data_IF_712063870804
#
_entry.id   IF_712063870804
#
_cell.length_a   1.000
_cell.length_b   1.000
_cell.length_c   1.000
_cell.angle_alpha   90.00
_cell.angle_beta   90.00
_cell.angle_gamma   90.00
#
_symmetry.space_group_name_H-M   'P 1'
#
loop_
_entity.id
_entity.type
_entity.pdbx_description
1 polymer ?
#
# COMPACT_ATOMS: atom_id res chain seq x y z
N UNK A 1 18.77 -15.57 15.13
CA UNK A 1 17.36 -16.01 14.59
C UNK A 1 16.76 -15.03 15.88
N UNK A 2 17.03 -14.32 17.00
CA UNK A 2 16.40 -13.68 17.86
C UNK A 2 16.01 -12.38 17.46
N UNK A 3 16.65 -11.50 16.25
CA UNK A 3 16.39 -10.53 15.97
C UNK A 3 15.25 -10.21 14.71
N UNK A 4 14.91 -11.32 14.04
CA UNK A 4 13.61 -11.70 13.11
C UNK A 4 12.68 -11.66 13.68
N UNK A 5 12.09 -12.37 14.89
CA UNK A 5 11.74 -12.55 15.59
C UNK A 5 10.95 -11.33 16.69
N UNK A 6 11.96 -10.44 16.93
CA UNK A 6 12.11 -9.49 17.55
C UNK A 6 11.30 -8.54 16.19
N UNK A 7 11.46 -8.53 15.23
CA UNK A 7 10.78 -7.45 13.88
C UNK A 7 9.35 -7.99 13.76
N UNK A 8 8.98 -9.22 14.01
CA UNK A 8 8.00 -9.55 13.13
C UNK A 8 6.73 -9.28 14.71
N UNK A 9 7.32 -9.59 16.08
CA UNK A 9 6.45 -9.16 16.81
C UNK A 9 6.45 -7.65 17.16
N UNK A 10 7.39 -6.60 16.53
CA UNK A 10 6.98 -5.27 16.62
C UNK A 10 5.86 -5.11 15.59
N UNK A 11 6.07 -5.43 14.19
CA UNK A 11 4.99 -5.56 13.02
C UNK A 11 3.48 -5.90 13.69
N UNK A 12 3.53 -6.67 14.35
CA UNK A 12 2.36 -7.17 15.34
C UNK A 12 1.75 -6.16 16.77
N UNK A 13 3.12 -5.37 17.02
CA UNK A 13 3.02 -4.81 18.07
C UNK A 13 1.44 -3.57 17.17
N UNK A 14 2.21 -2.73 15.97
CA UNK A 14 0.94 -1.97 15.39
C UNK A 14 0.02 -2.63 14.71
N UNK A 15 -0.04 -3.66 14.31
CA UNK A 15 -1.24 -4.42 13.85
C UNK A 15 -2.25 -4.62 14.63
N UNK A 16 -1.94 -4.82 16.44
CA UNK A 16 -2.44 -4.67 17.51
C UNK A 16 -2.97 -3.09 17.78
N UNK A 17 -2.26 -2.03 17.58
CA UNK A 17 -2.73 -0.87 17.60
C UNK A 17 -3.69 -0.22 17.13
N UNK A 18 -4.01 -1.05 15.69
CA UNK A 18 -5.02 -0.66 14.89
C UNK A 18 -6.39 -1.69 15.49
N UNK A 19 -5.84 -3.01 15.61
CA UNK A 19 -6.98 -3.71 16.12
C UNK A 19 -7.52 -3.60 17.83
N UNK A 20 -6.49 -3.01 18.67
CA UNK A 20 -7.07 -2.15 20.00
C UNK A 20 -7.87 -0.54 19.68
N UNK A 21 -7.65 -0.04 18.64
CA UNK A 21 -8.39 1.19 18.51
C UNK A 21 -9.63 0.48 17.95
N UNK A 22 -9.69 -0.52 16.98
CA UNK A 22 -11.32 -1.31 17.01
C UNK A 22 -11.36 -1.33 17.81
N UNK A 23 -10.83 -2.19 18.33
CA UNK A 23 -11.63 -3.20 20.12
C UNK A 23 -11.98 -1.80 21.02
N UNK A 24 -11.66 -0.78 21.03
CA UNK A 24 -12.27 0.30 21.84
C UNK A 24 -13.35 0.61 21.34
N UNK A 25 -13.41 1.52 20.04
CA UNK A 25 -14.87 1.78 19.82
C UNK A 25 -15.39 0.70 19.74
N UNK A 26 -15.38 -0.70 19.96
CA UNK A 26 -16.16 -1.97 19.99
C UNK A 26 -16.41 -2.29 21.61
N UNK A 27 -16.01 -1.63 22.43
CA UNK A 27 -15.85 -1.84 24.08
C UNK A 27 -16.07 -0.83 24.69
N UNK A 28 -15.96 -0.12 24.62
CA UNK A 28 -16.43 1.65 24.98
C UNK A 28 -18.26 2.02 25.39
N UNK A 29 -19.16 1.47 24.43
CA UNK A 29 -20.52 1.69 24.05
C UNK A 29 -21.47 0.31 24.02
N UNK A 30 -21.82 -0.14 25.70
CA UNK A 30 -22.80 -0.66 26.14
C UNK A 30 -23.85 0.60 26.11
N UNK A 31 -23.33 1.59 26.80
CA UNK A 31 -24.31 2.92 27.60
C UNK A 31 -23.60 4.03 27.07
N UNK A 32 -23.34 4.55 26.52
CA UNK A 32 -22.69 6.28 26.22
C UNK A 32 -23.14 6.27 24.66
N UNK A 33 -24.01 7.40 24.49
CA UNK A 33 -23.54 8.00 23.07
C UNK A 33 -22.17 8.73 22.85
N UNK A 34 -21.31 8.19 21.99
CA UNK A 34 -20.17 8.55 21.50
C UNK A 34 -20.55 10.35 20.69
N UNK A 35 -19.97 11.03 21.71
CA UNK A 35 -19.82 12.38 21.68
C UNK A 35 -18.92 13.08 20.63
N UNK A 36 -19.76 13.76 19.12
CA UNK A 36 -19.06 13.86 17.96
C UNK A 36 -17.66 14.04 17.91
N UNK A 37 -16.91 14.73 18.84
CA UNK A 37 -15.38 15.37 19.53
C UNK A 37 -14.97 13.99 19.31
N UNK A 38 -15.60 13.34 20.11
CA UNK A 38 -14.53 11.98 20.41
C UNK A 38 -14.41 10.83 19.30
N UNK A 39 -15.55 11.06 19.00
CA UNK A 39 -15.98 10.48 17.28
C UNK A 39 -14.59 10.96 16.67
N UNK A 40 -14.37 12.05 16.05
CA UNK A 40 -13.41 13.12 15.34
C UNK A 40 -12.23 12.31 15.85
N UNK A 41 -11.37 12.69 17.24
CA UNK A 41 -10.65 12.49 17.80
C UNK A 41 -10.06 10.78 17.54
N UNK A 42 -10.94 9.55 17.76
CA UNK A 42 -10.71 8.56 17.16
C UNK A 42 -10.51 7.88 16.02
N UNK A 43 -11.48 8.79 14.96
CA UNK A 43 -10.82 8.71 13.35
C UNK A 43 -8.99 9.42 13.52
N UNK A 44 -9.20 10.31 13.73
CA UNK A 44 -7.62 10.70 13.86
C UNK A 44 -6.36 9.48 13.99
N UNK A 45 -6.77 9.69 15.77
CA UNK A 45 -5.89 8.60 16.00
C UNK A 45 -5.88 7.29 15.10
N UNK A 46 -7.01 6.99 14.36
CA UNK A 46 -6.94 5.55 13.60
C UNK A 46 -6.10 5.69 12.48
N UNK A 47 -6.51 7.67 11.80
CA UNK A 47 -5.81 7.47 10.82
C UNK A 47 -4.24 7.69 10.76
N UNK A 48 -3.60 8.00 12.65
CA UNK A 48 -2.09 8.17 12.66
C UNK A 48 -1.66 7.13 13.14
N UNK A 49 -2.00 5.94 13.68
CA UNK A 49 -1.94 5.08 13.77
C UNK A 49 -1.69 4.14 12.03
N UNK A 50 -2.57 4.30 11.41
CA UNK A 50 -2.43 3.73 10.18
C UNK A 50 -0.99 3.91 9.42
N UNK A 51 -1.36 5.11 9.54
CA UNK A 51 0.02 5.86 8.64
C UNK A 51 1.79 5.76 9.42
N UNK A 52 1.42 5.42 10.25
CA UNK A 52 2.80 4.97 11.20
C UNK A 52 2.93 3.75 11.32
N UNK A 53 2.04 3.06 10.98
CA UNK A 53 2.21 1.20 10.44
C UNK A 53 2.70 0.89 9.35
N UNK A 54 1.86 1.71 8.21
CA UNK A 54 2.50 1.99 6.62
C UNK A 54 3.87 1.72 6.56
N UNK A 55 4.72 3.20 7.38
CA UNK A 55 6.06 3.46 7.76
C UNK A 55 7.12 2.48 8.32
N UNK A 56 6.28 1.52 8.97
CA UNK A 56 7.35 0.70 9.84
C UNK A 56 6.73 -0.88 9.00
N UNK A 57 5.80 -1.16 8.18
CA UNK A 57 5.76 -2.13 7.35
C UNK A 57 7.24 -2.79 6.44
N UNK A 58 7.61 -3.29 6.42
CA UNK A 58 8.62 -4.56 5.62
C UNK A 58 8.21 -4.79 4.27
N UNK A 59 8.70 -4.24 3.54
CA UNK A 59 8.19 -4.75 1.94
C UNK A 59 9.40 -5.43 1.41
N UNK A 60 9.20 -6.48 0.47
CA UNK A 60 10.52 -6.83 -0.21
C UNK A 60 10.82 -6.38 -1.53
N UNK A 61 9.93 -5.43 -2.18
CA UNK A 61 10.52 -4.87 -2.77
C UNK A 61 11.39 -3.24 -2.63
N UNK A 62 11.57 -3.16 -1.34
CA UNK A 62 12.74 -2.15 -0.73
C UNK A 62 13.57 -2.96 0.02
N UNK A 63 14.21 -4.80 -0.60
CA UNK A 63 15.06 -5.46 0.00
C UNK A 63 14.79 -5.38 1.47
N UNK A 64 13.58 -5.38 1.99
CA UNK A 64 13.12 -6.02 3.65
C UNK A 64 13.38 -4.47 4.63
N UNK A 65 13.51 -3.29 3.62
CA UNK A 65 13.41 -2.57 4.25
C UNK A 65 11.87 -2.30 4.38
N UNK A 66 11.81 -1.22 6.10
CA UNK A 66 10.96 -0.22 6.15
C UNK A 66 10.82 1.16 4.91
N UNK A 67 9.47 1.83 4.62
CA UNK A 67 9.79 2.94 3.92
C UNK A 67 10.50 3.96 4.57
N UNK A 68 9.63 4.37 6.00
CA UNK A 68 9.72 5.11 6.92
C UNK A 68 11.71 5.12 7.02
N UNK A 69 12.37 3.71 6.77
CA UNK A 69 13.91 3.99 7.00
C UNK A 69 14.45 4.48 5.71
N UNK A 70 14.05 3.82 4.48
CA UNK A 70 14.54 4.43 3.58
C UNK A 70 14.86 5.76 3.52
N UNK A 71 13.58 6.56 3.81
CA UNK A 71 13.39 8.30 3.44
C UNK A 71 14.10 8.56 4.77
N UNK A 72 14.01 8.38 5.89
CA UNK A 72 14.92 9.42 7.36
C UNK A 72 15.85 8.83 7.31
N UNK A 73 16.86 7.51 6.80
CA UNK A 73 17.90 6.98 6.77
C UNK A 73 18.17 6.48 8.78
N UNK A 74 17.00 6.30 9.08
CA UNK A 74 16.72 5.92 10.40
C UNK A 74 15.81 4.88 10.97
N UNK A 75 16.72 4.03 11.89
CA UNK A 75 14.92 2.96 11.94
C UNK A 75 13.59 3.27 12.78
N UNK A 76 13.14 3.10 12.16
CA UNK A 76 11.39 3.73 12.48
C UNK A 76 10.93 3.49 13.97
N UNK A 77 11.59 2.35 14.09
CA UNK A 77 11.67 2.01 15.92
C UNK A 77 12.24 2.38 17.10
N UNK A 78 13.81 2.13 16.77
CA UNK A 78 14.88 2.47 17.08
C UNK A 78 15.60 3.90 16.51
N UNK A 79 16.16 4.44 17.29
CA UNK A 79 16.83 5.78 16.82
C UNK A 79 18.04 5.55 16.85
N UNK A 80 18.70 4.91 15.68
CA UNK A 80 19.85 4.03 15.25
C UNK A 80 19.54 4.31 13.70
N UNK A 81 20.91 5.12 13.66
CA UNK A 81 21.15 5.53 12.07
C UNK A 81 21.42 4.10 11.27
N UNK A 82 20.79 4.54 10.07
CA UNK A 82 21.12 3.11 8.95
C UNK A 82 21.13 3.39 7.64
N UNK A 83 22.45 2.59 7.36
CA UNK A 83 22.74 2.87 5.75
C UNK A 83 22.06 2.28 5.15
N UNK A 84 21.16 2.95 3.46
CA UNK A 84 20.77 2.18 2.47
C UNK A 84 20.95 2.00 1.28
N UNK A 85 21.25 0.85 0.69
CA UNK A 85 21.91 1.14 -0.61
C UNK A 85 20.68 1.14 -1.33
N UNK A 86 20.00 2.09 -1.74
CA UNK A 86 19.20 2.74 -3.16
C UNK A 86 19.59 2.44 -4.31
N UNK A 87 20.58 1.93 -4.34
CA UNK A 87 21.27 1.57 -5.94
C UNK A 87 20.66 0.10 -6.39
N UNK A 88 21.16 -0.52 -5.55
CA UNK A 88 20.97 -1.69 -5.60
C UNK A 88 19.65 -2.26 -5.38
N UNK A 89 18.42 -1.39 -4.78
CA UNK A 89 16.74 -1.78 -4.86
C UNK A 89 16.58 -1.07 -5.97
N UNK A 90 17.25 0.12 -6.27
CA UNK A 90 16.51 0.08 -7.81
C UNK A 90 16.94 -0.93 -9.14
N UNK A 91 18.16 -1.24 -8.57
CA UNK A 91 18.34 -2.46 -10.13
C UNK A 91 17.18 -3.46 -9.72
N UNK A 92 17.18 -4.03 -8.29
CA UNK A 92 16.04 -5.38 -8.08
C UNK A 92 14.88 -4.69 -8.86
N UNK A 93 14.16 -3.23 -8.57
CA UNK A 93 13.07 -3.41 -8.68
C UNK A 93 13.19 -2.91 -10.34
N UNK A 94 13.98 -2.43 -11.08
CA UNK A 94 13.98 -2.52 -12.90
C UNK A 94 14.31 -3.86 -13.10
N UNK A 95 14.95 -4.90 -12.69
CA UNK A 95 14.69 -6.17 -12.94
C UNK A 95 13.17 -7.13 -12.88
N UNK A 96 12.38 -6.90 -11.88
CA UNK A 96 11.06 -6.97 -12.00
C UNK A 96 10.26 -6.73 -12.76
N UNK A 97 10.57 -5.19 -12.85
CA UNK A 97 9.65 -4.25 -13.90
C UNK A 97 9.98 -4.73 -15.31
N UNK A 98 11.34 -5.53 -15.40
CA UNK A 98 11.71 -5.61 -17.09
C UNK A 98 11.15 -6.95 -17.48
N UNK A 99 10.99 -8.14 -16.12
CA UNK A 99 10.59 -9.15 -16.13
C UNK A 99 9.24 -9.00 -16.29
N UNK A 100 8.36 -8.57 -15.69
CA UNK A 100 6.77 -8.12 -16.19
C UNK A 100 6.19 -7.92 -17.34
N UNK A 101 7.31 -6.71 -17.46
CA UNK A 101 6.95 -6.01 -19.03
C UNK A 101 6.83 -7.11 -20.09
N UNK A 102 8.09 -7.75 -19.93
CA UNK A 102 8.28 -9.10 -20.71
C UNK A 102 7.03 -10.27 -20.78
N UNK A 103 6.33 -10.33 -19.70
CA UNK A 103 5.36 -11.25 -18.99
C UNK A 103 3.94 -10.57 -19.88
N UNK A 104 3.88 -9.73 -20.00
CA UNK A 104 2.78 -8.87 -20.40
C UNK A 104 2.44 -8.29 -21.88
N UNK A 105 4.01 -8.32 -22.59
CA UNK A 105 4.11 -8.33 -23.75
C UNK A 105 3.91 -9.60 -24.39
N UNK A 106 4.46 -10.29 -23.96
CA UNK A 106 4.08 -11.69 -24.10
C UNK A 106 2.83 -12.10 -24.37
N UNK A 107 1.58 -11.90 -23.97
CA UNK A 107 0.24 -11.64 -23.25
C UNK A 107 -0.60 -10.52 -24.37
N UNK A 108 0.41 -9.77 -24.93
CA UNK A 108 -0.43 -8.87 -25.78
C UNK A 108 -0.60 -9.18 -27.23
N UNK A 109 -1.64 -9.03 -27.92
CA UNK A 109 -1.98 -9.81 -28.76
C UNK A 109 -1.44 -8.11 -30.01
N UNK A 110 -1.06 -8.16 -31.16
CA UNK A 110 -0.16 -7.47 -32.06
C UNK A 110 -1.20 -6.87 -33.24
N UNK A 111 -1.64 -5.70 -32.76
CA UNK A 111 -2.91 -4.83 -33.90
C UNK A 111 -2.22 -3.51 -33.92
N UNK A 112 -1.77 -3.73 -35.26
CA UNK A 112 -1.46 -2.43 -36.18
C UNK A 112 -2.70 -1.60 -36.19
N UNK A 113 -2.17 -0.16 -35.54
CA UNK A 113 -3.27 0.76 -36.30
C UNK A 113 -3.12 1.58 -37.51
N UNK A 114 -3.91 1.47 -38.58
CA UNK A 114 -3.84 2.22 -39.74
C UNK A 114 -4.58 3.60 -39.23
N UNK A 115 -4.24 4.74 -39.87
CA UNK A 115 -4.33 5.79 -40.02
C UNK A 115 -6.04 5.60 -41.10
N UNK A 116 -7.08 6.15 -39.71
CA UNK A 116 -8.17 6.03 -40.64
C UNK A 116 -8.86 5.34 -40.55
N UNK A 117 -8.92 4.39 -39.78
CA UNK A 117 -8.95 3.33 -39.31
C UNK A 117 -10.08 3.16 -37.68
N UNK A 118 -10.90 2.73 -38.06
CA UNK A 118 -11.96 2.99 -37.28
C UNK A 118 -11.45 2.03 -35.70
N UNK A 119 -11.63 2.99 -34.66
CA UNK A 119 -10.89 2.20 -33.16
C UNK A 119 -12.88 2.44 -32.29
N UNK A 120 -12.44 1.47 -31.85
CA UNK A 120 -13.80 1.45 -30.22
C UNK A 120 -13.27 2.03 -29.29
N UNK A 121 -13.68 3.09 -28.88
CA UNK A 121 -13.77 3.47 -27.44
C UNK A 121 -14.13 3.17 -26.21
N UNK A 122 -13.71 3.61 -24.97
CA UNK A 122 -14.52 2.03 -23.68
C UNK A 122 -15.30 3.55 -23.18
N UNK A 123 -16.42 2.75 -23.00
CA UNK A 123 -17.57 3.99 -21.78
C UNK A 123 -16.88 3.22 -20.65
N UNK A 124 -16.59 4.82 -20.10
CA UNK A 124 -16.15 4.94 -18.71
C UNK A 124 -17.32 4.14 -17.50
N UNK A 125 -17.96 4.82 -17.81
CA UNK A 125 -19.57 4.32 -16.61
C UNK A 125 -20.90 3.90 -17.69
N UNK A 126 -20.67 2.85 -18.02
CA UNK A 126 -21.82 2.22 -18.81
C UNK A 126 -23.09 2.51 -18.20
N UNK A 127 -24.27 2.48 -18.18
CA UNK A 127 -25.31 1.99 -17.66
C UNK A 127 -25.64 0.43 -17.94
N UNK A 128 -26.79 -0.46 -17.08
CA UNK A 128 -26.88 -1.65 -17.07
C UNK A 128 -27.60 -2.02 -18.73
N UNK A 129 -27.05 -3.16 -19.10
CA UNK A 129 -27.46 -2.78 -20.47
C UNK A 129 -26.71 -2.21 -22.09
N UNK A 130 -25.79 -0.96 -21.51
CA UNK A 130 -25.42 0.21 -22.43
C UNK A 130 -24.04 -0.97 -23.18
N UNK A 131 -23.78 -0.44 -24.09
CA UNK A 131 -22.03 -1.07 -24.87
C UNK A 131 -21.47 -0.55 -24.07
N UNK A 132 -20.25 -1.23 -24.03
CA UNK A 132 -18.89 -0.60 -23.01
C UNK A 132 -18.28 -0.22 -24.13
N UNK A 133 -18.25 -0.30 -25.29
CA UNK A 133 -17.82 -0.04 -26.52
C UNK A 133 -18.29 1.01 -27.19
N UNK A 134 -18.22 1.93 -27.92
CA UNK A 134 -18.91 2.73 -28.78
C UNK A 134 -17.54 3.36 -30.09
N UNK A 135 -18.15 3.22 -30.74
CA UNK A 135 -17.46 4.12 -32.02
C UNK A 135 -17.57 5.61 -31.77
N UNK A 136 -15.74 6.24 -31.72
CA UNK A 136 -15.59 7.31 -31.48
C UNK A 136 -16.46 8.36 -32.93
#
# INVERSE_FOLDING_TARGET
MHQRQARIQLLMLSVNGCIRLLATFYEQDANMAPNIQTSNQAIDDALAACNHAMRRAVSQSLKNNTPGKVVVACDMLLNIPVIVDLLSMQEKRQLMVNENLQQQNAKQKEFDYNVGGEVLIKNFNPSKLDPKLGLG
#
